data_IF_371962518064
#
_entry.id   IF_371962518064
#
_cell.length_a   1.000
_cell.length_b   1.000
_cell.length_c   1.000
_cell.angle_alpha   90.00
_cell.angle_beta   90.00
_cell.angle_gamma   90.00
#
_symmetry.space_group_name_H-M   'P 1'
#
loop_
_entity.id
_entity.type
_entity.pdbx_description
1 polymer ?
#
# COMPACT_ATOMS: atom_id res chain seq x y z
N UNK A 1 -3.04 -16.68 6.58
CA UNK A 1 -1.38 -17.75 6.71
C UNK A 1 -0.87 -16.70 7.34
N UNK A 2 -0.75 -17.43 8.25
CA UNK A 2 0.78 -16.41 9.53
C UNK A 2 1.75 -16.14 8.82
N UNK A 3 1.53 -14.88 8.83
CA UNK A 3 2.74 -13.91 8.28
C UNK A 3 3.97 -13.76 9.40
N UNK A 4 5.00 -14.49 8.59
CA UNK A 4 6.20 -14.50 9.68
C UNK A 4 6.36 -12.97 10.13
N UNK A 5 6.47 -12.05 11.08
CA UNK A 5 7.01 -10.85 11.35
C UNK A 5 8.66 -11.24 11.20
N UNK A 6 9.50 -10.21 10.11
CA UNK A 6 10.92 -10.29 10.16
C UNK A 6 11.15 -9.02 10.85
N UNK A 7 12.22 -8.51 11.45
CA UNK A 7 13.02 -7.76 12.17
C UNK A 7 14.43 -7.12 11.39
N UNK A 8 14.07 -5.81 11.56
CA UNK A 8 15.44 -5.05 10.72
C UNK A 8 16.41 -3.73 11.79
N UNK A 9 17.10 -4.43 11.82
CA UNK A 9 18.44 -3.26 12.11
C UNK A 9 18.54 -2.02 11.15
N UNK A 10 18.06 -1.19 11.44
CA UNK A 10 18.11 0.11 10.30
C UNK A 10 19.64 0.63 10.67
N UNK A 11 20.59 -0.01 12.04
CA UNK A 11 21.85 0.81 11.70
C UNK A 11 22.72 -0.10 10.97
N UNK A 12 22.19 -0.87 10.15
CA UNK A 12 22.91 -2.41 9.74
C UNK A 12 22.68 -2.19 8.08
N UNK A 13 21.83 -1.39 7.88
CA UNK A 13 22.16 -1.18 6.25
C UNK A 13 22.95 -0.87 5.28
N UNK A 14 22.93 -1.79 4.61
CA UNK A 14 23.63 -2.21 3.65
C UNK A 14 24.22 -0.70 2.50
N UNK A 15 25.49 -0.34 2.08
CA UNK A 15 25.65 0.37 1.18
C UNK A 15 24.49 0.38 -0.23
N UNK A 16 24.04 -0.61 -0.76
CA UNK A 16 22.97 -1.51 -1.50
C UNK A 16 21.63 -0.66 -0.94
N UNK A 17 21.54 -1.00 -0.06
CA UNK A 17 19.74 -0.72 0.89
C UNK A 17 20.19 1.22 0.86
N UNK A 18 20.68 1.56 1.03
CA UNK A 18 21.41 3.14 1.25
C UNK A 18 21.16 3.77 -0.22
N UNK A 19 22.15 3.52 -0.92
CA UNK A 19 21.79 3.79 -2.46
C UNK A 19 20.32 3.78 -3.59
N UNK A 20 20.02 2.45 -2.87
CA UNK A 20 18.49 2.14 -3.23
C UNK A 20 17.28 3.30 -2.70
N UNK A 21 17.61 3.08 -1.65
CA UNK A 21 16.53 4.55 -0.99
C UNK A 21 16.44 5.81 -1.10
N UNK A 22 18.06 6.26 -1.80
CA UNK A 22 18.40 7.65 -1.98
C UNK A 22 17.28 7.89 -3.32
N UNK A 23 18.32 6.66 -4.53
CA UNK A 23 17.43 6.51 -6.38
C UNK A 23 15.70 7.16 -5.83
N UNK A 24 15.20 6.20 -5.26
CA UNK A 24 13.56 6.57 -4.48
C UNK A 24 13.34 7.48 -4.41
N UNK A 25 14.16 8.08 -3.60
CA UNK A 25 13.85 9.19 -2.67
C UNK A 25 14.03 10.79 -3.99
N UNK A 26 14.94 10.30 -4.45
CA UNK A 26 15.12 11.50 -6.00
C UNK A 26 13.86 10.69 -6.99
N UNK A 27 13.31 10.19 -7.32
CA UNK A 27 12.35 9.34 -8.37
C UNK A 27 11.07 10.30 -7.80
N UNK A 28 11.04 10.37 -6.29
CA UNK A 28 9.58 10.53 -6.33
C UNK A 28 9.04 11.98 -6.06
N UNK A 29 10.69 12.28 -5.59
CA UNK A 29 10.06 13.96 -5.68
C UNK A 29 10.31 14.26 -7.06
N UNK A 30 10.62 13.84 -8.26
CA UNK A 30 10.59 14.21 -9.52
C UNK A 30 9.22 13.99 -9.65
N UNK A 31 8.28 12.93 -9.72
CA UNK A 31 7.26 12.67 -9.75
C UNK A 31 6.19 13.11 -9.08
N UNK A 32 6.29 13.54 -8.14
CA UNK A 32 5.38 14.90 -6.92
C UNK A 32 5.51 16.26 -7.69
N UNK A 33 6.21 16.53 -8.71
CA UNK A 33 6.91 17.45 -9.45
C UNK A 33 6.09 17.90 -10.77
N UNK A 34 6.12 16.73 -11.46
CA UNK A 34 5.58 16.11 -12.94
C UNK A 34 4.44 16.30 -13.00
N UNK A 35 3.99 16.92 -14.14
CA UNK A 35 2.19 16.67 -14.10
C UNK A 35 1.77 15.52 -14.75
N UNK A 36 0.79 15.13 -13.96
CA UNK A 36 0.27 13.90 -13.86
C UNK A 36 -0.21 13.56 -15.02
N UNK A 37 -0.46 11.85 -15.35
CA UNK A 37 -0.93 11.14 -16.61
C UNK A 37 -0.06 11.56 -17.91
N UNK A 38 1.42 12.26 -18.09
CA UNK A 38 2.21 12.73 -18.86
C UNK A 38 3.01 11.70 -19.30
N UNK A 39 3.55 11.17 -20.53
CA UNK A 39 4.82 10.38 -20.77
C UNK A 39 5.67 10.16 -19.53
N UNK A 40 6.45 11.95 -19.46
CA UNK A 40 7.55 11.89 -18.61
C UNK A 40 6.74 11.28 -17.34
N UNK A 41 5.69 11.60 -16.61
CA UNK A 41 5.03 11.00 -15.40
C UNK A 41 4.90 9.56 -15.51
N UNK A 42 4.29 8.95 -16.85
CA UNK A 42 4.48 7.59 -16.73
C UNK A 42 6.20 6.82 -16.73
N UNK A 43 6.95 7.93 -17.36
CA UNK A 43 8.11 7.00 -17.29
C UNK A 43 8.94 6.93 -15.94
N UNK A 44 8.65 8.17 -15.22
CA UNK A 44 8.67 8.02 -14.31
C UNK A 44 8.27 6.88 -13.11
N UNK A 45 7.26 6.81 -13.06
CA UNK A 45 6.21 5.68 -12.58
C UNK A 45 7.23 3.92 -12.34
N UNK A 46 7.60 3.91 -14.08
CA UNK A 46 7.96 2.68 -14.58
C UNK A 46 9.24 2.54 -14.03
N UNK A 47 10.06 3.84 -13.63
CA UNK A 47 11.30 3.64 -13.16
C UNK A 47 11.25 3.52 -11.83
N UNK A 48 10.31 4.03 -11.11
CA UNK A 48 10.53 3.92 -9.09
C UNK A 48 9.57 2.32 -9.23
N UNK A 49 8.86 1.56 -9.59
CA UNK A 49 8.35 0.72 -9.87
C UNK A 49 8.92 -0.32 -10.10
N UNK A 50 9.36 -0.31 -11.46
CA UNK A 50 9.80 -1.24 -12.34
C UNK A 50 9.23 -2.58 -12.65
N UNK A 51 9.35 -3.59 -12.42
CA UNK A 51 8.73 -4.75 -12.46
C UNK A 51 7.19 -4.72 -11.85
N UNK A 52 7.53 -4.03 -11.06
CA UNK A 52 6.30 -3.93 -9.77
C UNK A 52 4.75 -3.51 -10.09
N UNK A 53 4.44 -2.60 -11.16
CA UNK A 53 3.43 -2.00 -11.48
C UNK A 53 2.85 -2.57 -12.71
N UNK A 54 1.58 -3.27 -12.75
CA UNK A 54 0.22 -3.66 -13.22
C UNK A 54 -0.12 -3.21 -14.65
N UNK A 55 -0.26 -3.14 -15.59
CA UNK A 55 -0.99 -2.68 -16.62
C UNK A 55 -2.16 -1.75 -16.74
N UNK A 56 -2.15 -0.98 -16.98
CA UNK A 56 -3.75 0.07 -16.83
C UNK A 56 -3.79 0.61 -15.40
N UNK A 57 -2.75 0.84 -14.72
CA UNK A 57 -3.01 1.09 -13.26
C UNK A 57 -2.64 2.85 -13.64
N UNK A 58 -3.54 3.36 -12.58
CA UNK A 58 -3.32 4.35 -12.25
C UNK A 58 -2.84 5.25 -11.37
N UNK A 59 -2.13 5.97 -10.79
CA UNK A 59 -1.24 6.74 -9.82
C UNK A 59 -1.32 7.81 -9.67
N UNK A 60 -1.67 8.61 -8.93
CA UNK A 60 -2.16 10.40 -8.77
C UNK A 60 -0.88 10.52 -7.82
N UNK A 61 -0.31 11.67 -8.34
CA UNK A 61 0.67 12.33 -6.93
C UNK A 61 -0.34 13.31 -5.65
N UNK A 62 0.36 13.55 -4.76
CA UNK A 62 2.03 13.01 -4.40
C UNK A 62 1.81 11.39 -4.10
N UNK A 63 3.21 10.91 -3.94
CA UNK A 63 3.60 9.65 -3.22
C UNK A 63 4.15 9.88 -2.40
N UNK A 64 4.03 9.10 -1.00
CA UNK A 64 5.29 9.35 0.26
C UNK A 64 5.41 7.79 0.51
N UNK A 65 6.49 7.92 1.07
CA UNK A 65 7.16 6.68 2.44
C UNK A 65 8.01 6.31 2.14
N UNK A 66 8.85 4.91 2.26
CA UNK A 66 9.82 4.59 2.36
C UNK A 66 9.96 3.33 1.60
N UNK A 67 10.82 2.43 1.31
CA UNK A 67 10.53 1.80 0.22
C UNK A 67 9.62 1.36 -0.96
N UNK A 68 8.80 2.61 -1.34
CA UNK A 68 7.71 2.47 -2.44
C UNK A 68 8.30 2.10 -3.54
N UNK A 69 9.24 1.61 -4.14
CA UNK A 69 9.69 1.24 -5.11
C UNK A 69 9.59 -0.85 -5.33
N UNK A 70 8.97 -0.76 -4.02
CA UNK A 70 8.85 -2.47 -3.91
C UNK A 70 7.50 -2.99 -3.83
N UNK A 71 6.62 -1.96 -3.26
CA UNK A 71 5.38 -1.81 -3.76
C UNK A 71 4.72 -2.71 -4.86
N UNK A 72 4.44 -3.86 -5.01
CA UNK A 72 3.53 -4.56 -5.73
C UNK A 72 1.65 -3.81 -6.27
N UNK A 73 1.82 -3.58 -7.46
CA UNK A 73 0.81 -3.06 -8.10
C UNK A 73 0.30 -4.05 -9.14
N UNK A 74 -1.03 -4.68 -8.94
CA UNK A 74 -1.69 -5.22 -10.04
C UNK A 74 -1.93 -4.27 -11.02
N UNK A 75 -3.01 -5.00 -12.22
CA UNK A 75 -3.10 -4.38 -13.06
C UNK A 75 -4.64 -3.23 -12.75
N UNK A 76 -4.97 -2.77 -13.26
CA UNK A 76 -5.72 -1.52 -13.43
C UNK A 76 -6.19 -0.83 -11.95
N UNK A 77 -5.08 -1.13 -11.33
CA UNK A 77 -5.70 -0.65 -10.14
C UNK A 77 -5.61 1.03 -10.07
N UNK A 78 -6.34 1.72 -9.33
CA UNK A 78 -6.42 2.82 -9.24
C UNK A 78 -5.70 3.62 -7.24
N UNK A 79 -5.12 4.46 -7.53
CA UNK A 79 -4.32 4.85 -6.45
C UNK A 79 -4.51 6.76 -6.54
N UNK A 80 -5.57 6.81 -5.96
CA UNK A 80 -5.94 8.74 -5.86
C UNK A 80 -4.26 9.07 -5.17
N UNK A 81 -4.31 10.11 -4.64
CA UNK A 81 -3.66 11.57 -4.36
C UNK A 81 -3.25 11.58 -2.59
N UNK A 82 -1.98 11.45 -2.17
CA UNK A 82 -1.25 11.75 -1.34
C UNK A 82 -1.21 10.38 -0.74
N UNK A 83 -1.28 8.96 -1.07
CA UNK A 83 -0.19 7.53 -0.85
C UNK A 83 0.62 8.01 0.43
N UNK A 84 0.74 7.22 1.47
CA UNK A 84 1.69 7.37 2.41
C UNK A 84 1.88 5.36 2.33
N UNK A 85 2.92 4.97 1.64
CA UNK A 85 3.53 3.77 1.37
C UNK A 85 5.23 3.50 2.45
N UNK A 86 4.74 2.83 3.80
CA UNK A 86 5.60 2.52 4.60
C UNK A 86 5.76 1.11 4.08
N UNK A 87 6.68 0.58 3.02
CA UNK A 87 6.53 -0.32 2.39
C UNK A 87 7.83 -1.81 2.55
N UNK A 88 8.64 -1.03 3.74
CA UNK A 88 9.64 -2.19 4.24
C UNK A 88 9.27 -3.56 4.40
N UNK A 89 8.06 -3.97 4.78
CA UNK A 89 7.16 -5.53 5.47
C UNK A 89 6.94 -5.99 4.36
N UNK A 90 6.66 -5.12 2.84
CA UNK A 90 6.40 -5.67 2.05
C UNK A 90 5.13 -4.86 1.32
N UNK A 91 4.35 -4.68 0.48
CA UNK A 91 2.76 -4.48 0.33
C UNK A 91 2.68 -4.74 -0.67
N UNK A 92 1.55 -5.28 -1.00
CA UNK A 92 0.74 -5.84 -2.16
C UNK A 92 -0.77 -5.14 -2.60
N UNK A 93 -0.80 -4.31 -3.71
CA UNK A 93 -2.04 -4.54 -3.91
C UNK A 93 -2.66 -5.00 -5.40
N UNK A 94 -3.85 -6.17 -4.99
CA UNK A 94 -4.05 -7.20 -6.40
C UNK A 94 -4.62 -5.96 -6.93
N UNK A 95 -4.84 -6.69 -8.31
CA UNK A 95 -5.85 -6.11 -9.66
C UNK A 95 -7.45 -5.44 -9.38
N UNK A 96 -7.66 -4.90 -10.06
CA UNK A 96 -8.58 -4.10 -9.82
C UNK A 96 -9.49 -3.09 -8.81
N UNK A 97 -8.37 -3.13 -7.66
CA UNK A 97 -7.96 -2.52 -6.68
C UNK A 97 -8.33 -1.15 -6.09
N UNK A 98 -8.96 -0.74 -5.85
CA UNK A 98 -9.19 1.31 -5.73
C UNK A 98 -8.45 1.39 -4.51
N UNK A 99 -7.36 2.42 -3.96
CA UNK A 99 -6.62 3.23 -2.83
C UNK A 99 -7.37 4.52 -3.35
N UNK A 100 -8.44 5.46 -2.45
CA UNK A 100 -8.71 6.18 -1.95
C UNK A 100 -7.48 7.47 -1.67
N UNK A 101 -8.06 8.54 -1.64
CA UNK A 101 -6.95 10.05 -1.06
C UNK A 101 -6.76 9.58 0.18
N UNK A 102 -5.21 10.23 0.63
CA UNK A 102 -4.59 9.97 1.65
C UNK A 102 -4.74 9.10 2.58
N UNK A 103 -4.95 7.48 1.81
CA UNK A 103 -4.62 6.17 2.25
C UNK A 103 -3.12 6.09 2.79
N UNK A 104 -2.96 5.27 4.28
CA UNK A 104 -1.93 4.97 4.30
C UNK A 104 -1.68 3.55 4.54
N UNK A 105 -0.57 2.90 3.95
CA UNK A 105 -0.35 1.40 3.61
C UNK A 105 0.90 1.41 4.59
N UNK A 106 0.53 1.04 5.95
CA UNK A 106 2.07 0.34 7.06
C UNK A 106 2.23 -1.00 6.70
N UNK A 107 3.41 -1.55 6.67
CA UNK A 107 4.21 -2.47 6.81
C UNK A 107 5.22 -2.76 7.99
N UNK A 108 5.35 -1.58 8.51
CA UNK A 108 6.50 -1.66 9.90
C UNK A 108 5.81 -1.19 10.39
N UNK A 109 6.41 -1.15 11.86
CA UNK A 109 6.94 -0.28 13.17
C UNK A 109 7.90 -0.75 14.10
N UNK A 110 8.14 0.32 14.90
CA UNK A 110 9.18 0.59 15.68
C UNK A 110 9.23 -0.98 16.86
N UNK A 111 10.16 -1.47 17.19
CA UNK A 111 10.30 -2.34 18.39
C UNK A 111 10.05 -0.98 19.40
N UNK A 112 9.40 -1.31 20.71
CA UNK A 112 9.23 -0.34 21.74
C UNK A 112 10.15 -0.54 22.82
N UNK A 113 11.15 -1.17 22.44
CA UNK A 113 12.25 -1.43 23.28
C UNK A 113 13.66 -1.27 22.47
N UNK A 114 13.11 -1.07 21.22
CA UNK A 114 14.76 -0.84 20.68
C UNK A 114 14.46 0.12 19.24
N UNK A 115 13.82 1.14 19.21
CA UNK A 115 13.73 2.36 18.21
C UNK A 115 14.57 1.89 16.79
N UNK A 116 15.57 1.65 17.09
CA UNK A 116 16.80 1.39 15.62
C UNK A 116 15.87 -0.24 15.13
N UNK A 117 15.35 -0.90 15.78
CA UNK A 117 14.93 -2.22 15.41
C UNK A 117 13.51 -2.02 14.45
N UNK A 118 13.19 -2.44 13.45
CA UNK A 118 11.74 -2.33 12.55
C UNK A 118 11.04 -3.42 12.61
N UNK A 119 9.78 -3.60 12.97
CA UNK A 119 9.03 -5.00 13.14
C UNK A 119 8.02 -4.96 12.18
N UNK A 120 8.56 -5.99 10.86
CA UNK A 120 8.02 -5.74 9.70
C UNK A 120 6.86 -6.81 9.21
N UNK A 121 5.55 -6.89 8.90
CA UNK A 121 4.64 -7.85 8.42
C UNK A 121 4.18 -7.00 7.20
N UNK A 122 3.72 -8.32 6.02
CA UNK A 122 3.42 -7.92 5.19
C UNK A 122 1.67 -6.57 4.78
N UNK A 123 1.44 -6.08 3.95
CA UNK A 123 0.11 -5.34 3.68
C UNK A 123 -0.21 -6.50 2.64
N UNK A 124 -1.45 -6.69 2.50
CA UNK A 124 -2.07 -7.11 1.69
C UNK A 124 -3.14 -6.73 0.75
N UNK A 125 -3.75 -5.91 -0.14
CA UNK A 125 -4.89 -5.40 -0.46
C UNK A 125 -5.51 -6.17 -1.70
N UNK A 126 -6.06 -7.39 -1.44
CA UNK A 126 -7.09 -7.89 -2.65
C UNK A 126 -7.95 -7.45 -3.26
N UNK A 127 -7.97 -8.45 -4.72
CA UNK A 127 -8.71 -7.65 -5.86
C UNK A 127 -10.05 -7.08 -5.73
N UNK A 128 -10.08 -6.69 -6.19
CA UNK A 128 -11.33 -5.27 -6.21
C UNK A 128 -11.73 -4.95 -4.92
N UNK A 129 -10.40 -5.12 -3.55
CA UNK A 129 -10.94 -4.19 -2.76
C UNK A 129 -10.79 -2.78 -2.89
N UNK A 130 -11.32 -1.90 -2.02
CA UNK A 130 -11.98 -0.76 -1.57
C UNK A 130 -11.20 0.02 -0.84
N UNK A 131 -10.11 0.64 -0.39
CA UNK A 131 -9.67 1.48 0.53
C UNK A 131 -10.24 3.08 0.66
N UNK A 132 -11.17 3.07 1.54
CA UNK A 132 -11.78 4.50 1.70
C UNK A 132 -10.89 5.70 2.22
N UNK A 133 -11.09 7.18 1.64
CA UNK A 133 -9.97 8.40 1.85
C UNK A 133 -9.62 7.77 3.71
N UNK A 134 -8.10 8.85 3.54
CA UNK A 134 -8.07 8.58 4.75
C UNK A 134 -7.71 7.51 5.51
N UNK A 135 -7.73 6.00 5.14
CA UNK A 135 -7.58 4.91 6.19
C UNK A 135 -6.17 4.41 6.24
N UNK A 136 -5.97 3.88 7.24
CA UNK A 136 -4.77 3.46 7.67
C UNK A 136 -5.50 1.95 8.22
N UNK A 137 -3.92 1.69 7.24
CA UNK A 137 -3.82 0.03 7.09
C UNK A 137 -2.61 -0.51 7.44
N UNK A 138 -2.78 -1.38 9.06
CA UNK A 138 -1.75 -1.43 9.72
C UNK A 138 -0.93 -2.98 9.73
N UNK A 139 0.43 -3.18 9.81
CA UNK A 139 1.43 -3.93 9.60
C UNK A 139 0.90 -5.49 10.03
N UNK A 140 0.10 -6.30 8.35
CA UNK A 140 0.04 -7.90 8.46
C UNK A 140 -1.54 -8.06 8.62
N UNK A 141 -1.67 -6.65 8.30
CA UNK A 141 -3.18 -6.80 8.05
C UNK A 141 -3.55 -7.21 6.61
N UNK A 142 -4.39 -7.96 5.77
CA UNK A 142 -5.19 -8.31 4.87
C UNK A 142 -6.53 -7.71 4.56
N UNK A 143 -7.00 -6.97 3.70
CA UNK A 143 -8.47 -6.07 3.43
C UNK A 143 -8.43 -7.57 2.35
N UNK A 144 -9.69 -8.04 2.41
CA UNK A 144 -10.20 -9.29 1.06
C UNK A 144 -10.81 -9.12 0.04
N UNK A 145 -10.90 -9.38 -0.89
CA UNK A 145 -11.49 -9.64 -1.84
C UNK A 145 -12.93 -8.82 -1.77
N UNK A 146 -12.92 -7.65 -2.25
CA UNK A 146 -14.26 -7.28 -2.57
C UNK A 146 -14.69 -5.90 -1.26
N UNK A 147 -13.54 -6.56 -0.23
CA UNK A 147 -13.86 -5.61 1.11
C UNK A 147 -13.45 -4.24 0.71
N UNK A 148 -14.96 -3.40 1.46
CA UNK A 148 -14.54 -2.21 1.50
C UNK A 148 -14.16 -1.74 2.63
N UNK A 149 -12.93 -1.01 2.60
CA UNK A 149 -12.73 0.27 4.08
C UNK A 149 -13.21 1.41 4.39
N UNK A 150 -13.87 1.50 5.43
CA UNK A 150 -14.73 3.27 4.88
C UNK A 150 -13.55 4.42 5.73
N UNK A 151 -13.96 5.44 5.26
CA UNK A 151 -12.87 6.70 5.24
C UNK A 151 -12.40 6.79 6.59
N UNK A 152 -11.37 7.03 6.69
CA UNK A 152 -11.14 7.49 8.00
C UNK A 152 -10.32 6.22 8.86
N UNK A 153 -10.79 5.36 8.58
CA UNK A 153 -10.60 3.84 9.47
C UNK A 153 -9.30 3.84 10.01
N UNK A 154 -9.35 2.97 10.84
CA UNK A 154 -8.01 2.51 11.33
C UNK A 154 -7.75 0.88 11.71
N UNK A 155 -7.35 0.20 10.02
CA UNK A 155 -7.19 -1.41 10.77
C UNK A 155 -6.33 -2.52 11.37
N UNK A 156 -6.73 -2.92 12.25
CA UNK A 156 -5.58 -3.57 12.79
C UNK A 156 -5.58 -4.86 13.15
N UNK A 157 -6.62 -5.50 12.27
CA UNK A 157 -7.13 -7.00 11.61
C UNK A 157 -7.63 -7.44 10.57
N UNK A 158 -7.35 -8.43 9.84
CA UNK A 158 -7.83 -8.84 8.81
C UNK A 158 -9.36 -8.21 8.53
N UNK A 159 -9.58 -8.00 7.20
CA UNK A 159 -10.79 -7.38 6.62
C UNK A 159 -11.49 -8.99 6.17
N UNK A 160 -12.45 -9.56 6.41
CA UNK A 160 -12.71 -11.10 5.44
C UNK A 160 -13.42 -10.58 3.85
N UNK A 161 -13.22 -11.18 2.84
CA UNK A 161 -14.14 -11.04 1.38
C UNK A 161 -15.69 -10.41 1.34
N UNK A 162 -15.78 -10.15 0.65
CA UNK A 162 -17.12 -9.02 0.43
C UNK A 162 -17.47 -8.46 1.75
N UNK A 163 -16.75 -8.05 3.10
CA UNK A 163 -16.98 -7.03 4.00
C UNK A 163 -16.76 -5.91 3.75
N UNK A 164 -18.01 -4.88 4.99
CA UNK A 164 -17.59 -3.71 5.27
C UNK A 164 -17.16 -3.23 6.58
N UNK A 165 -15.84 -2.60 6.63
CA UNK A 165 -15.18 -2.54 7.82
C UNK A 165 -14.69 -1.14 7.76
N UNK A 166 -15.24 -0.21 9.12
CA UNK A 166 -15.55 1.04 9.39
C UNK A 166 -14.72 1.44 10.99
N UNK A 167 -14.28 2.59 11.38
CA UNK A 167 -13.98 2.86 12.67
C UNK A 167 -12.60 2.94 12.93
N UNK A 168 -12.29 3.04 14.23
CA UNK A 168 -11.25 3.01 14.82
C UNK A 168 -11.00 2.56 16.12
N UNK A 169 -10.96 1.50 16.33
CA UNK A 169 -10.50 0.33 15.60
C UNK A 169 -11.29 -0.39 14.30
N UNK A 170 -11.24 -0.58 13.38
CA UNK A 170 -12.28 -0.74 12.49
C UNK A 170 -12.82 -2.28 12.75
N UNK A 171 -13.88 -2.02 12.59
CA UNK A 171 -14.71 -3.22 12.78
C UNK A 171 -15.76 -3.54 11.14
N UNK A 172 -15.88 -4.94 11.02
CA UNK A 172 -17.15 -5.31 10.34
C UNK A 172 -18.51 -5.37 10.66
N UNK A 173 -18.91 -4.10 9.83
CA UNK A 173 -20.49 -3.48 10.40
C UNK A 173 -20.85 -4.44 9.26
N UNK A 174 -20.98 -4.87 7.78
CA UNK A 174 -21.93 -5.37 7.04
C UNK A 174 -21.12 -6.33 6.28
N UNK A 175 -21.61 -7.42 5.49
CA UNK A 175 -21.35 -8.50 4.59
C UNK A 175 -21.62 -8.25 3.26
N UNK A 176 -21.07 -7.90 2.45
CA UNK A 176 -21.70 -7.71 0.38
C UNK A 176 -22.63 -8.86 0.19
N UNK A 177 -23.15 -8.40 -0.53
CA UNK A 177 -24.48 -10.18 -1.30
C UNK A 177 -23.47 -10.01 -2.43
N UNK A 178 -22.67 -11.87 -2.33
CA UNK A 178 -21.75 -11.91 -3.58
C UNK A 178 -22.28 -12.18 -4.64
N UNK A 179 -23.72 -12.50 -4.86
CA UNK A 179 -24.24 -13.00 -6.35
C UNK A 179 -24.22 -11.57 -6.97
N UNK A 180 -24.07 -10.54 -6.60
CA UNK A 180 -24.06 -9.04 -6.94
C UNK A 180 -22.78 -8.28 -7.93
N UNK A 181 -21.98 -9.02 -7.49
CA UNK A 181 -20.47 -9.22 -8.29
C UNK A 181 -20.77 -9.56 -9.43
N UNK A 182 -20.60 -9.32 -10.92
CA UNK A 182 -20.88 -9.92 -11.92
C UNK A 182 -19.11 -11.10 -11.38
N UNK A 183 -18.63 -11.91 -12.02
CA UNK A 183 -17.39 -12.91 -12.13
C UNK A 183 -16.78 -12.29 -13.38
N UNK A 184 -15.58 -11.45 -13.82
CA UNK A 184 -15.16 -11.15 -14.88
C UNK A 184 -14.16 -12.29 -15.23
#
# INVERSE_FOLDING_TARGET
MECKEIRVDVRTASTKESTEGQRQTKILFQINHTMPFTDEYNHLLKELFRNNLGDGSMISPPLNGACVGSVKIGRNVFINSNLLAMARGGITIEDNAMIAANVQLISNNHDPYDLCTLTCKPVLIREYAWVGAGATILPGVCIGRHAIVGAGSVVTKDVPDYAVAVGNPAKVIKMLDKEKFQED
#
